data_IF_069036177973
#
_entry.id   IF_069036177973
#
_cell.length_a   1.000
_cell.length_b   1.000
_cell.length_c   1.000
_cell.angle_alpha   90.00
_cell.angle_beta   90.00
_cell.angle_gamma   90.00
#
_symmetry.space_group_name_H-M   'P 1'
#
loop_
_entity.id
_entity.type
_entity.pdbx_description
1 polymer ?
#
# COMPACT_ATOMS: atom_id res chain seq x y z
N UNK A 1 -29.81 -22.87 12.97
CA UNK A 1 -28.57 -23.79 12.81
C UNK A 1 -27.45 -21.94 12.98
N UNK A 2 -26.46 -22.03 14.14
CA UNK A 2 -25.69 -20.83 14.12
C UNK A 2 -24.65 -20.99 13.12
N UNK A 3 -24.67 -20.40 11.63
CA UNK A 3 -23.99 -20.68 10.49
C UNK A 3 -22.06 -20.00 11.41
N UNK A 4 -21.91 -20.73 11.19
CA UNK A 4 -20.21 -20.86 10.96
C UNK A 4 -19.58 -20.43 10.28
N UNK A 5 -18.22 -19.49 10.37
CA UNK A 5 -18.25 -18.61 9.69
C UNK A 5 -16.00 -19.05 9.72
N UNK A 6 -15.57 -18.53 8.37
CA UNK A 6 -14.08 -18.89 8.16
C UNK A 6 -13.61 -17.58 8.59
N UNK A 7 -12.67 -17.85 9.86
CA UNK A 7 -11.72 -17.27 10.70
C UNK A 7 -10.80 -16.34 9.60
N UNK A 8 -10.68 -16.75 8.17
CA UNK A 8 -9.64 -16.45 7.27
C UNK A 8 -10.48 -14.92 6.56
N UNK A 9 -11.68 -15.54 5.96
CA UNK A 9 -12.18 -14.48 5.11
C UNK A 9 -13.33 -13.89 5.16
N UNK A 10 -14.07 -14.57 6.79
CA UNK A 10 -15.17 -13.97 6.98
C UNK A 10 -16.29 -14.18 6.63
N UNK A 11 -16.56 -15.46 5.44
CA UNK A 11 -17.57 -16.01 5.03
C UNK A 11 -18.11 -17.11 5.25
N UNK A 12 -19.68 -17.15 5.18
CA UNK A 12 -20.30 -18.22 5.96
C UNK A 12 -19.53 -20.03 5.12
N UNK A 13 -19.68 -20.87 6.46
CA UNK A 13 -18.57 -22.08 5.33
C UNK A 13 -19.83 -23.36 5.02
N UNK A 14 -19.76 -23.64 4.08
CA UNK A 14 -20.07 -24.80 3.82
C UNK A 14 -19.97 -26.20 3.29
N UNK A 15 -20.32 -27.26 2.99
CA UNK A 15 -19.89 -28.54 2.81
C UNK A 15 -20.23 -28.86 1.36
N UNK A 16 -20.79 -27.87 0.61
CA UNK A 16 -21.95 -29.03 -0.50
C UNK A 16 -21.44 -29.04 -1.63
N UNK A 17 -20.75 -27.45 -1.94
CA UNK A 17 -20.03 -27.38 -2.94
C UNK A 17 -18.58 -27.06 -3.08
N UNK A 18 -17.74 -27.68 -3.41
CA UNK A 18 -15.76 -27.71 -3.52
C UNK A 18 -15.54 -26.57 -4.29
N UNK A 19 -16.37 -26.06 -5.35
CA UNK A 19 -15.74 -24.86 -6.25
C UNK A 19 -16.48 -23.94 -5.84
N UNK A 20 -17.78 -23.67 -4.88
CA UNK A 20 -17.71 -22.39 -4.36
C UNK A 20 -17.06 -21.66 -2.72
N UNK A 21 -17.03 -20.64 -2.94
CA UNK A 21 -16.25 -19.91 -1.47
C UNK A 21 -17.03 -20.19 -0.44
N UNK A 22 -16.05 -20.45 0.95
CA UNK A 22 -16.70 -21.01 1.92
C UNK A 22 -16.36 -23.01 2.51
N UNK A 23 -16.53 -23.64 1.09
CA UNK A 23 -16.01 -25.13 1.51
C UNK A 23 -15.15 -25.30 2.60
N UNK A 24 -15.37 -26.53 3.33
CA UNK A 24 -14.65 -27.16 3.91
C UNK A 24 -15.20 -28.40 3.93
N UNK A 25 -14.86 -29.61 4.16
CA UNK A 25 -15.04 -31.03 4.39
C UNK A 25 -16.15 -31.20 5.63
N UNK A 26 -16.90 -31.85 5.16
CA UNK A 26 -18.03 -31.79 6.10
C UNK A 26 -17.89 -32.26 7.60
N UNK A 27 -16.71 -33.63 7.54
CA UNK A 27 -15.89 -33.78 9.06
C UNK A 27 -15.74 -33.00 9.85
N UNK A 28 -14.55 -31.75 9.41
CA UNK A 28 -14.24 -30.60 9.74
C UNK A 28 -15.20 -29.83 10.10
N UNK A 29 -16.52 -29.55 9.79
CA UNK A 29 -17.26 -28.85 9.71
C UNK A 29 -17.88 -29.03 10.89
N UNK A 30 -18.06 -30.30 11.36
CA UNK A 30 -18.77 -30.72 12.45
C UNK A 30 -17.88 -30.59 13.54
N UNK A 31 -16.78 -30.73 13.36
CA UNK A 31 -15.68 -31.64 14.84
C UNK A 31 -14.72 -30.49 14.99
N UNK A 32 -14.90 -29.32 14.16
CA UNK A 32 -14.43 -28.24 14.80
C UNK A 32 -14.58 -26.65 14.90
N UNK A 33 -14.28 -25.97 15.71
CA UNK A 33 -15.20 -24.76 16.02
C UNK A 33 -14.06 -23.47 15.10
N UNK A 34 -13.04 -23.48 14.91
CA UNK A 34 -11.90 -22.76 14.76
C UNK A 34 -11.86 -22.96 12.88
N UNK A 35 -12.35 -22.67 12.22
CA UNK A 35 -12.22 -23.42 10.67
C UNK A 35 -11.37 -22.31 9.50
N UNK A 36 -10.59 -22.70 8.85
CA UNK A 36 -10.54 -21.84 7.67
C UNK A 36 -11.17 -22.60 6.29
N UNK A 37 -12.10 -21.77 5.39
CA UNK A 37 -12.10 -22.43 4.57
C UNK A 37 -10.91 -23.07 3.12
N UNK A 38 -11.45 -23.84 2.11
CA UNK A 38 -10.48 -24.57 1.98
C UNK A 38 -9.26 -23.41 0.87
N UNK A 39 -10.28 -22.57 0.75
CA UNK A 39 -9.40 -21.53 -0.40
C UNK A 39 -8.28 -20.29 0.66
N UNK A 40 -8.95 -19.95 2.26
CA UNK A 40 -7.62 -19.36 2.86
C UNK A 40 -6.95 -20.77 3.54
N UNK A 41 -6.85 -21.73 4.05
CA UNK A 41 -5.91 -22.79 3.63
C UNK A 41 -5.08 -22.78 2.62
N UNK A 42 -5.47 -22.74 1.59
CA UNK A 42 -4.66 -22.82 0.73
C UNK A 42 -3.39 -21.63 0.57
N UNK A 43 -4.17 -20.67 0.88
CA UNK A 43 -3.46 -19.04 1.13
C UNK A 43 -2.52 -19.35 1.96
N UNK A 44 -2.63 -19.55 3.21
CA UNK A 44 -2.18 -19.47 4.73
C UNK A 44 -0.82 -20.59 4.42
N UNK A 45 -0.94 -21.81 3.38
CA UNK A 45 0.14 -22.86 3.71
C UNK A 45 0.71 -22.91 2.42
N UNK A 46 0.11 -22.58 1.52
CA UNK A 46 0.71 -23.00 -0.08
C UNK A 46 1.05 -21.55 -0.42
N UNK A 47 0.44 -20.37 0.05
CA UNK A 47 0.85 -19.13 -0.41
C UNK A 47 -0.12 -18.49 -2.38
N UNK A 48 -1.07 -20.09 -2.41
CA UNK A 48 -1.40 -19.39 -3.82
C UNK A 48 -2.62 -18.64 -3.65
N UNK A 49 -2.67 -17.84 -4.76
CA UNK A 49 -3.17 -16.75 -5.17
C UNK A 49 -4.79 -17.37 -5.96
N UNK A 50 -5.77 -17.68 -4.96
CA UNK A 50 -7.00 -18.26 -5.97
C UNK A 50 -8.04 -17.30 -5.90
N UNK A 51 -8.68 -17.26 -6.77
CA UNK A 51 -10.07 -16.35 -7.61
C UNK A 51 -10.82 -16.67 -6.36
N UNK A 52 -11.69 -15.04 -6.71
CA UNK A 52 -13.43 -15.53 -5.90
C UNK A 52 -13.96 -14.62 -6.26
N UNK A 53 -15.00 -14.81 -6.03
CA UNK A 53 -16.49 -14.29 -7.25
C UNK A 53 -16.74 -12.55 -6.64
N UNK A 54 -15.98 -12.17 -5.97
CA UNK A 54 -16.29 -10.57 -5.34
C UNK A 54 -15.70 -9.52 -6.26
N UNK A 55 -16.74 -8.54 -6.73
CA UNK A 55 -16.16 -7.45 -7.07
C UNK A 55 -16.09 -6.44 -6.72
N UNK A 56 -15.18 -5.55 -6.92
CA UNK A 56 -14.62 -4.42 -6.62
C UNK A 56 -16.13 -3.40 -5.26
N UNK A 57 -17.17 -3.55 -6.27
CA UNK A 57 -18.55 -3.17 -5.43
C UNK A 57 -18.59 -4.28 -4.84
N UNK A 58 -18.64 -5.21 -4.49
CA UNK A 58 -19.00 -6.25 -3.43
C UNK A 58 -18.22 -5.66 -1.90
N UNK A 59 -16.84 -5.27 -2.34
CA UNK A 59 -15.86 -4.81 -1.20
C UNK A 59 -16.14 -3.27 -0.93
N UNK A 60 -17.01 -2.48 -1.63
CA UNK A 60 -17.24 -1.14 -1.05
C UNK A 60 -18.42 -1.34 -0.30
N UNK A 61 -19.23 -2.58 -0.65
CA UNK A 61 -20.43 -2.44 0.54
C UNK A 61 -20.01 -3.04 1.59
N UNK A 62 -19.70 -3.86 1.69
CA UNK A 62 -19.03 -4.60 3.15
C UNK A 62 -18.55 -3.60 3.87
N UNK A 63 -17.39 -2.50 3.41
CA UNK A 63 -16.97 -1.75 4.18
C UNK A 63 -17.98 -0.31 4.22
N UNK A 64 -18.70 -0.28 3.73
CA UNK A 64 -19.59 1.14 4.15
C UNK A 64 -20.44 0.47 4.97
N UNK A 65 -20.64 -1.24 5.18
CA UNK A 65 -21.56 -1.47 6.16
C UNK A 65 -21.01 -1.59 7.54
N UNK A 66 -19.94 -2.10 7.09
CA UNK A 66 -19.01 -1.92 8.63
C UNK A 66 -18.92 -0.50 9.55
N UNK A 67 -18.72 0.45 8.55
CA UNK A 67 -17.95 1.90 8.76
C UNK A 67 -19.41 2.33 9.27
N UNK A 68 -20.24 2.13 9.08
CA UNK A 68 -21.93 2.53 9.72
C UNK A 68 -21.97 2.07 11.19
N UNK A 69 -21.46 1.12 11.45
CA UNK A 69 -21.98 0.29 12.39
C UNK A 69 -20.62 0.82 13.48
N UNK A 70 -19.20 1.66 13.29
CA UNK A 70 -18.29 2.04 13.78
C UNK A 70 -18.44 3.06 14.69
N UNK A 71 -17.65 2.92 15.81
CA UNK A 71 -17.52 4.31 16.99
C UNK A 71 -16.12 5.16 16.23
N UNK A 72 -15.26 4.44 15.62
CA UNK A 72 -14.52 5.31 15.23
C UNK A 72 -14.07 4.14 13.64
N UNK A 73 -13.29 4.70 12.70
CA UNK A 73 -12.04 3.90 12.09
C UNK A 73 -10.98 4.40 12.08
N UNK A 74 -10.29 3.30 11.79
CA UNK A 74 -9.36 2.99 11.77
C UNK A 74 -8.14 2.97 10.42
N UNK A 75 -8.19 3.92 9.39
CA UNK A 75 -7.60 3.89 8.12
C UNK A 75 -6.15 3.91 8.15
N UNK A 76 -5.72 2.52 7.25
CA UNK A 76 -4.09 1.99 7.11
C UNK A 76 -3.56 2.51 5.79
N UNK A 77 -2.70 3.52 5.65
CA UNK A 77 -1.83 4.10 4.49
C UNK A 77 -0.37 3.48 4.90
N UNK A 78 0.38 2.76 3.88
CA UNK A 78 1.32 2.18 3.50
C UNK A 78 2.25 3.69 2.88
N UNK A 79 3.22 3.84 4.12
CA UNK A 79 4.26 5.18 3.74
C UNK A 79 5.05 5.14 2.55
N UNK A 80 5.24 3.84 2.41
CA UNK A 80 6.50 3.59 1.49
C UNK A 80 5.34 3.75 -0.41
N UNK A 81 4.15 3.18 -0.44
CA UNK A 81 3.32 3.63 -1.58
C UNK A 81 2.16 4.46 -1.13
N UNK A 82 2.75 5.70 -0.14
CA UNK A 82 1.63 6.43 0.21
C UNK A 82 0.67 6.86 -0.39
N UNK A 83 0.59 7.63 -1.64
CA UNK A 83 -0.15 7.65 -3.16
C UNK A 83 -0.28 6.90 -3.52
N UNK A 84 -0.55 5.48 -3.74
CA UNK A 84 -0.76 4.36 -3.93
C UNK A 84 -1.91 3.76 -2.92
N UNK A 85 -1.96 4.12 -1.95
CA UNK A 85 -2.71 3.69 -0.42
C UNK A 85 -3.91 4.69 -0.17
N UNK A 86 -3.53 5.86 -0.56
CA UNK A 86 -4.10 6.90 -0.54
C UNK A 86 -5.29 7.51 -1.48
N UNK A 87 -6.65 6.87 -1.77
CA UNK A 87 -7.18 6.73 -2.51
C UNK A 87 -8.33 7.52 -2.54
N UNK A 88 -8.74 8.07 -3.48
CA UNK A 88 -10.23 8.86 -2.57
C UNK A 88 -11.64 8.32 -1.84
N UNK A 89 -11.72 7.05 -2.21
CA UNK A 89 -12.59 6.05 -1.68
C UNK A 89 -11.97 5.86 -0.14
N UNK A 90 -11.24 6.16 0.36
CA UNK A 90 -10.71 6.11 1.34
C UNK A 90 -11.04 7.28 2.08
N UNK A 91 -10.26 8.27 1.19
CA UNK A 91 -10.38 9.99 2.07
C UNK A 91 -12.00 10.18 2.46
N UNK A 92 -12.64 9.61 1.43
CA UNK A 92 -13.99 10.05 1.92
C UNK A 92 -14.58 9.37 2.96
N UNK A 93 -14.28 8.26 3.37
CA UNK A 93 -14.61 8.01 5.06
C UNK A 93 -14.00 8.85 5.65
N UNK A 94 -12.98 9.23 5.60
CA UNK A 94 -12.19 10.40 6.91
C UNK A 94 -12.99 11.74 7.06
N UNK A 95 -13.78 12.16 5.39
CA UNK A 95 -13.86 13.20 6.29
C UNK A 95 -15.79 13.24 6.70
N UNK A 96 -16.39 12.17 6.65
CA UNK A 96 -17.29 11.57 7.12
C UNK A 96 -17.30 10.86 8.41
N UNK A 97 -16.52 10.38 9.43
CA UNK A 97 -16.33 9.57 10.22
C UNK A 97 -14.51 9.84 11.11
N UNK A 98 -14.91 9.72 12.59
CA UNK A 98 -14.13 10.15 13.49
C UNK A 98 -12.87 8.96 13.18
N UNK A 99 -11.81 9.45 13.55
CA UNK A 99 -10.71 7.98 13.02
C UNK A 99 -9.26 8.15 13.59
N UNK A 100 -8.56 7.49 13.62
CA UNK A 100 -7.35 7.25 14.16
C UNK A 100 -6.95 7.11 13.09
N UNK A 101 -6.01 7.77 11.93
CA UNK A 101 -5.00 7.21 11.00
C UNK A 101 -3.92 6.76 11.33
N UNK A 102 -3.74 5.41 10.57
CA UNK A 102 -2.47 4.32 10.90
C UNK A 102 -1.55 4.68 9.72
N UNK A 103 -0.57 5.25 9.98
CA UNK A 103 1.17 5.03 9.02
C UNK A 103 1.87 3.78 9.06
N UNK A 104 1.18 2.98 8.51
CA UNK A 104 1.91 1.12 8.40
C UNK A 104 3.42 1.24 7.56
N UNK A 105 4.68 0.39 7.90
CA UNK A 105 5.39 0.17 7.42
C UNK A 105 6.73 1.44 7.76
N UNK A 106 6.62 2.01 8.69
CA UNK A 106 7.69 2.89 9.04
C UNK A 106 9.16 2.34 9.10
N UNK A 107 9.27 1.03 9.45
CA UNK A 107 10.32 0.30 9.27
C UNK A 107 11.26 0.47 8.03
N UNK A 108 10.56 0.59 6.94
CA UNK A 108 11.18 0.37 6.02
C UNK A 108 11.53 2.09 4.81
N UNK A 109 11.49 2.73 5.98
CA UNK A 109 12.33 4.38 5.77
C UNK A 109 13.63 4.22 6.52
N UNK A 110 14.12 5.23 5.59
CA UNK A 110 15.90 5.46 6.24
C UNK A 110 15.64 5.93 7.82
N UNK A 111 16.63 4.73 8.45
CA UNK A 111 17.30 5.89 9.90
C UNK A 111 17.15 7.03 10.25
N UNK A 112 17.96 7.73 8.78
CA UNK A 112 17.69 9.24 9.22
C UNK A 112 16.79 10.21 9.12
N UNK A 113 15.61 9.85 8.87
CA UNK A 113 14.04 10.43 9.11
C UNK A 113 13.68 10.19 10.53
N UNK A 114 13.56 11.82 10.45
CA UNK A 114 12.86 11.95 12.50
C UNK A 114 11.11 11.60 12.47
N UNK A 115 11.05 10.94 13.23
CA UNK A 115 10.00 10.46 13.69
C UNK A 115 8.73 11.87 13.54
N UNK A 116 9.14 12.82 13.82
CA UNK A 116 8.53 14.11 14.19
C UNK A 116 7.99 14.73 12.48
N UNK A 117 9.50 14.56 11.54
CA UNK A 117 9.04 14.62 10.27
C UNK A 117 8.07 13.90 9.66
N UNK A 118 7.93 13.17 9.65
CA UNK A 118 6.80 11.91 9.19
C UNK A 118 5.62 12.52 9.82
N UNK A 119 5.76 12.72 11.05
CA UNK A 119 3.95 13.30 11.53
C UNK A 119 3.72 14.30 11.03
N UNK A 120 4.46 15.31 10.93
CA UNK A 120 4.33 16.40 10.23
C UNK A 120 3.78 16.74 8.78
N UNK A 121 4.81 15.43 8.03
CA UNK A 121 4.09 15.75 6.65
C UNK A 121 2.92 14.93 6.12
N UNK A 122 2.67 14.26 7.07
CA UNK A 122 1.13 13.28 7.03
C UNK A 122 0.38 14.18 7.56
N UNK A 123 0.38 14.91 8.63
CA UNK A 123 -0.69 15.81 9.02
C UNK A 123 -1.06 16.75 7.50
N UNK A 124 -0.03 17.62 7.32
CA UNK A 124 0.07 18.09 5.92
C UNK A 124 -0.50 17.47 5.15
N UNK A 125 -0.44 16.75 4.39
CA UNK A 125 -1.03 15.75 3.46
C UNK A 125 -2.25 15.40 3.59
N UNK A 126 -2.70 15.09 4.75
CA UNK A 126 -4.04 14.84 5.10
C UNK A 126 -4.73 16.63 5.01
N UNK A 127 -4.43 17.54 6.08
CA UNK A 127 -4.68 18.85 5.44
C UNK A 127 -4.97 19.30 4.38
N UNK A 128 -4.38 19.18 3.75
CA UNK A 128 -4.23 19.16 1.68
C UNK A 128 -5.95 18.89 1.56
N UNK A 129 -6.48 17.74 2.23
CA UNK A 129 -7.33 16.91 1.84
C UNK A 129 -9.07 17.34 2.72
N UNK A 130 -8.65 18.79 3.39
CA UNK A 130 -9.27 18.95 4.00
C UNK A 130 -9.96 18.02 5.72
N UNK A 131 -8.54 17.18 5.82
CA UNK A 131 -9.00 15.89 6.53
C UNK A 131 -8.24 16.56 7.86
N UNK A 132 -9.15 16.21 9.11
CA UNK A 132 -8.36 16.37 10.44
C UNK A 132 -8.62 14.95 11.30
N UNK A 133 -8.11 14.54 11.62
CA UNK A 133 -8.21 13.15 12.33
C UNK A 133 -8.29 13.06 13.45
N UNK A 134 -8.91 12.68 14.47
CA UNK A 134 -8.74 12.56 15.70
C UNK A 134 -7.35 12.22 16.05
N UNK A 135 -6.76 11.18 16.17
CA UNK A 135 -5.34 11.23 16.02
C UNK A 135 -4.51 10.41 15.25
N UNK A 136 -3.24 10.38 14.98
CA UNK A 136 -2.29 9.47 14.24
C UNK A 136 -1.18 8.25 14.95
N UNK A 137 -1.05 7.40 14.44
CA UNK A 137 -0.48 6.35 14.70
C UNK A 137 0.47 5.72 14.16
N UNK A 138 2.05 5.77 14.53
CA UNK A 138 3.26 5.18 13.65
C UNK A 138 3.05 4.02 13.63
N UNK A 139 3.01 3.02 12.73
CA UNK A 139 3.01 1.41 13.11
C UNK A 139 3.94 0.98 12.40
N UNK A 140 4.61 -0.35 12.75
CA UNK A 140 5.20 -1.47 11.81
C UNK A 140 4.83 -3.06 12.25
N UNK A 141 4.04 -3.56 11.37
CA UNK A 141 3.88 -5.00 11.92
C UNK A 141 4.68 -5.63 11.83
N UNK A 142 5.79 -5.44 11.02
CA UNK A 142 6.95 -6.03 11.08
C UNK A 142 7.54 -6.04 12.73
N UNK A 143 7.76 -4.92 12.80
CA UNK A 143 8.73 -4.56 14.22
C UNK A 143 7.78 -4.57 15.29
N UNK A 144 6.50 -4.79 15.28
CA UNK A 144 5.96 -4.35 16.08
C UNK A 144 5.42 -3.38 16.75
N UNK A 145 6.45 -2.40 16.11
CA UNK A 145 6.44 -1.02 16.65
C UNK A 145 5.04 -0.23 16.42
N UNK A 146 4.77 0.47 17.86
CA UNK A 146 3.68 1.33 17.63
C UNK A 146 2.08 0.87 17.81
N UNK A 147 2.14 -0.50 17.49
CA UNK A 147 0.93 -1.70 17.83
C UNK A 147 -0.03 -1.24 19.26
N UNK A 148 0.26 -1.42 20.82
CA UNK A 148 0.00 -1.46 21.59
C UNK A 148 -0.33 0.75 21.50
N UNK A 149 0.12 1.09 20.95
CA UNK A 149 -0.15 2.73 21.02
C UNK A 149 -1.79 2.95 20.64
N UNK A 150 -2.08 1.97 19.45
CA UNK A 150 -3.53 1.78 18.78
C UNK A 150 -4.75 1.77 19.94
N UNK A 151 -4.21 0.96 20.70
CA UNK A 151 -5.09 0.97 21.83
C UNK A 151 -5.52 1.82 22.93
N UNK A 152 -4.24 2.72 23.26
CA UNK A 152 -4.05 3.15 24.08
C UNK A 152 -4.46 5.01 23.44
N UNK A 153 -5.06 5.24 22.44
CA UNK A 153 -5.37 6.02 21.32
C UNK A 153 -6.73 5.61 21.21
N UNK A 154 -7.45 4.73 20.66
CA UNK A 154 -8.82 4.60 21.29
C UNK A 154 -9.25 4.65 22.70
N UNK A 155 -8.86 3.94 23.89
CA UNK A 155 -9.31 4.24 25.21
C UNK A 155 -9.18 5.65 25.45
N UNK A 156 -7.70 6.24 24.86
CA UNK A 156 -7.94 7.66 25.66
C UNK A 156 -9.70 8.70 24.60
N UNK A 157 -9.61 8.49 24.07
CA UNK A 157 -10.76 8.92 23.20
C UNK A 157 -12.20 8.68 23.65
N UNK A 158 -12.04 7.14 24.39
CA UNK A 158 -13.65 7.01 24.32
C UNK A 158 -13.15 6.60 25.74
N UNK A 159 -12.19 6.95 26.77
CA UNK A 159 -12.18 6.42 27.98
C UNK A 159 -12.72 4.92 28.80
N UNK A 160 -12.10 4.11 27.80
CA UNK A 160 -12.26 2.93 28.03
C UNK A 160 -13.40 2.25 28.46
N UNK A 161 -14.57 2.97 27.74
CA UNK A 161 -15.71 2.62 27.10
C UNK A 161 -15.41 1.18 25.94
N UNK A 162 -17.06 0.55 26.11
CA UNK A 162 -16.81 -0.45 25.07
C UNK A 162 -16.81 0.27 23.12
N UNK A 163 -15.68 -0.13 22.45
CA UNK A 163 -15.56 0.64 21.23
C UNK A 163 -15.50 -0.12 20.37
N UNK A 164 -16.00 -0.27 18.95
CA UNK A 164 -16.05 -0.42 17.87
C UNK A 164 -15.15 0.18 16.40
N UNK A 165 -14.05 -0.29 16.36
CA UNK A 165 -13.24 0.40 15.74
C UNK A 165 -13.62 -0.59 14.44
N UNK A 166 -13.50 0.53 13.19
CA UNK A 166 -13.33 -0.97 11.45
C UNK A 166 -12.01 -0.23 11.61
N UNK A 167 -11.37 -1.38 11.51
CA UNK A 167 -9.85 -0.58 10.35
C UNK A 167 -10.31 -0.91 9.05
N UNK A 168 -9.91 -0.43 8.03
CA UNK A 168 -9.78 -0.03 6.75
C UNK A 168 -9.14 0.61 5.71
N UNK A 169 -8.74 0.39 4.82
CA UNK A 169 -7.68 0.15 3.75
C UNK A 169 -7.29 -0.27 2.47
N UNK A 170 -6.76 -0.15 1.59
CA UNK A 170 -6.50 -0.70 0.30
C UNK A 170 -5.82 -1.94 0.08
N UNK A 171 -5.62 -3.35 -0.50
CA UNK A 171 -4.99 -4.54 -0.19
C UNK A 171 -3.69 -4.08 0.12
N UNK A 172 -3.05 -4.98 0.87
CA UNK A 172 -1.55 -5.20 0.98
C UNK A 172 -0.93 -4.08 1.85
N UNK A 173 -1.62 -3.06 2.70
CA UNK A 173 -1.30 -2.02 3.57
C UNK A 173 -0.93 -2.76 4.86
N UNK A 174 -1.25 -3.90 5.24
CA UNK A 174 -1.02 -4.59 6.25
C UNK A 174 -2.51 -4.75 7.01
N UNK A 175 -3.51 -4.53 7.00
CA UNK A 175 -4.44 -4.67 8.00
C UNK A 175 -4.56 -5.89 8.85
N UNK A 176 -4.78 -6.93 7.80
CA UNK A 176 -4.60 -8.38 9.00
C UNK A 176 -3.15 -8.53 9.82
N UNK A 177 -2.26 -8.03 9.21
CA UNK A 177 -1.30 -7.97 10.30
C UNK A 177 -1.05 -7.17 11.28
N UNK A 178 -1.56 -5.97 11.42
CA UNK A 178 -1.63 -5.18 12.17
C UNK A 178 -2.57 -5.84 13.28
N UNK A 179 -4.40 -6.59 12.83
CA UNK A 179 -5.18 -6.97 13.84
C UNK A 179 -4.70 -7.92 14.42
N UNK A 180 -3.76 -9.18 13.68
CA UNK A 180 -2.93 -10.06 14.43
C UNK A 180 -2.54 -10.13 15.73
N UNK A 181 -1.35 -8.96 15.29
CA UNK A 181 -0.78 -8.49 16.50
C UNK A 181 -1.67 -7.72 17.67
N UNK A 182 -2.79 -7.30 17.18
CA UNK A 182 -3.54 -6.38 18.55
C UNK A 182 -4.32 -7.97 19.31
N UNK A 183 -4.95 -8.94 18.45
CA UNK A 183 -5.01 -9.82 18.98
C UNK A 183 -4.41 -10.54 19.51
N UNK A 184 -3.00 -10.80 19.46
CA UNK A 184 -1.76 -11.32 19.90
C UNK A 184 -2.00 -13.29 19.08
N UNK A 185 -2.77 -13.23 18.36
CA UNK A 185 -3.04 -14.22 17.84
C UNK A 185 -2.70 -13.89 16.01
N UNK A 186 -2.23 -15.73 15.43
CA UNK A 186 -2.00 -15.35 14.10
C UNK A 186 -3.68 -15.94 13.54
N UNK A 187 -4.58 -15.79 13.51
CA UNK A 187 -6.14 -16.96 13.28
C UNK A 187 -6.23 -15.81 11.63
N UNK A 188 -5.94 -14.75 11.80
CA UNK A 188 -6.24 -13.82 10.72
C UNK A 188 -5.30 -14.44 9.61
N UNK A 189 -5.74 -14.88 8.39
CA UNK A 189 -4.93 -14.95 7.16
C UNK A 189 -4.45 -13.81 6.44
N UNK A 190 -2.87 -14.15 6.94
CA UNK A 190 -2.40 -12.93 5.83
C UNK A 190 -1.70 -12.73 4.43
N UNK A 191 -1.46 -12.36 3.97
CA UNK A 191 -1.23 -12.66 2.74
C UNK A 191 -0.78 -11.11 1.49
N UNK A 192 0.51 -11.81 0.85
CA UNK A 192 0.64 -10.54 0.02
C UNK A 192 -0.21 -10.85 -1.07
N UNK A 193 -1.10 -11.17 -1.65
CA UNK A 193 -2.03 -11.52 -2.20
C UNK A 193 -3.41 -10.74 -1.69
N UNK A 194 -3.96 -9.85 -2.78
CA UNK A 194 -5.32 -9.10 -2.71
C UNK A 194 -6.27 -10.26 -2.46
N UNK A 195 -7.44 -9.68 -1.47
CA UNK A 195 -8.72 -10.21 -1.30
C UNK A 195 -8.89 -11.55 -0.21
N UNK A 196 -7.73 -11.26 0.34
CA UNK A 196 -7.70 -12.48 1.60
C UNK A 196 -9.25 -12.58 2.63
N UNK A 197 -9.83 -11.20 3.11
CA UNK A 197 -10.64 -11.10 3.67
C UNK A 197 -11.76 -10.66 2.33
N UNK A 198 -13.07 -11.70 2.63
CA UNK A 198 -14.57 -11.49 1.60
C UNK A 198 -15.21 -10.76 2.56
N UNK A 199 -16.04 -11.03 3.52
CA UNK A 199 -16.63 -10.66 4.44
C UNK A 199 -15.96 -10.09 5.91
N UNK A 200 -16.50 -8.97 6.76
CA UNK A 200 -15.81 -8.48 7.49
C UNK A 200 -15.99 -8.88 8.98
N UNK A 201 -14.88 -9.18 9.70
CA UNK A 201 -14.96 -10.00 11.10
C UNK A 201 -14.71 -9.23 11.88
N UNK A 202 -15.96 -9.65 13.51
CA UNK A 202 -15.23 -9.10 14.55
C UNK A 202 -14.15 -9.20 15.10
N UNK A 203 -13.43 -9.01 15.49
CA UNK A 203 -12.44 -9.44 16.65
C UNK A 203 -12.09 -8.63 18.02
N UNK A 204 -12.72 -9.09 19.11
CA UNK A 204 -12.54 -8.71 20.40
C UNK A 204 -10.82 -8.89 21.03
N UNK A 205 -10.54 -7.48 20.89
CA UNK A 205 -8.66 -7.11 21.49
C UNK A 205 -8.82 -8.14 22.93
N UNK A 206 -7.92 -8.61 23.24
CA UNK A 206 -7.88 -9.44 24.50
C UNK A 206 -7.79 -8.46 25.68
N UNK A 207 -8.28 -8.39 27.21
CA UNK A 207 -8.25 -7.38 28.15
C UNK A 207 -8.43 -6.27 27.68
N UNK A 208 -9.20 -6.12 26.97
CA UNK A 208 -10.25 -4.61 26.47
C UNK A 208 -11.85 -4.48 26.18
N UNK A 209 -12.06 -3.47 26.03
CA UNK A 209 -13.78 -3.55 25.76
C UNK A 209 -13.56 -3.06 24.19
N UNK A 210 -12.44 -3.02 23.76
CA UNK A 210 -12.22 -2.63 22.54
C UNK A 210 -12.71 -3.83 20.94
N UNK A 211 -13.60 -3.86 19.92
CA UNK A 211 -13.55 -5.19 19.42
C UNK A 211 -13.58 -4.18 17.74
N UNK A 212 -12.12 -5.01 17.41
CA UNK A 212 -11.93 -4.57 15.66
C UNK A 212 -12.67 -5.43 14.48
N UNK A 213 -13.31 -4.29 14.11
CA UNK A 213 -13.54 -5.37 12.68
C UNK A 213 -12.89 -4.74 11.24
N UNK A 214 -12.19 -6.05 11.33
CA UNK A 214 -11.26 -6.55 9.80
C UNK A 214 -12.42 -6.22 9.03
N UNK A 215 -11.87 -5.21 7.57
CA UNK A 215 -13.11 -5.38 6.32
C UNK A 215 -11.80 -5.94 5.17
N UNK A 216 -12.70 -6.33 4.05
CA UNK A 216 -12.09 -6.09 2.77
C UNK A 216 -11.01 -5.32 2.73
N UNK A 217 -9.87 -5.90 2.48
CA UNK A 217 -9.19 -4.38 1.41
C UNK A 217 -9.59 -4.27 0.24
N UNK A 218 -10.08 -2.22 0.14
CA UNK A 218 -10.51 -1.99 -1.28
C UNK A 218 -9.24 -2.05 -2.14
N UNK A 219 -9.60 -2.53 -3.40
CA UNK A 219 -9.42 -2.69 -4.73
C UNK A 219 -8.06 -1.24 -5.14
N UNK A 220 -7.07 -1.50 -4.83
CA UNK A 220 -6.63 -0.08 -5.34
C UNK A 220 -6.11 0.45 -6.59
N UNK A 221 -6.86 1.15 -7.29
CA UNK A 221 -6.14 1.26 -8.93
C UNK A 221 -5.56 2.38 -8.69
N UNK A 222 -4.32 2.49 -10.38
CA UNK A 222 -3.56 3.33 -10.45
C UNK A 222 -1.83 3.32 -9.85
N UNK A 223 -1.86 1.78 -9.18
CA UNK A 223 -0.15 1.41 -9.19
C UNK A 223 0.45 0.78 -10.35
N UNK A 224 1.87 0.66 -10.43
CA UNK A 224 2.19 0.18 -11.63
C UNK A 224 2.00 -1.59 -11.27
N UNK A 225 2.19 -1.68 -9.85
CA UNK A 225 2.16 -3.26 -9.85
C UNK A 225 0.08 -3.66 -9.64
N UNK A 226 -0.84 -3.22 -10.37
CA UNK A 226 -1.75 -3.49 -10.95
C UNK A 226 -1.93 -3.57 -12.13
N UNK A 227 -0.87 -3.27 -13.14
CA UNK A 227 -0.27 -3.82 -14.30
C UNK A 227 0.36 -4.83 -14.89
N UNK A 228 0.94 -5.11 -13.77
CA UNK A 228 1.59 -6.63 -14.34
C UNK A 228 1.14 -7.89 -12.90
N UNK A 229 2.32 -9.25 -13.45
CA UNK A 229 1.63 -10.14 -11.86
C UNK A 229 1.99 -10.28 -11.02
N UNK A 230 1.04 -10.63 -9.81
CA UNK A 230 1.47 -10.33 -8.81
C UNK A 230 2.77 -10.47 -8.81
N UNK A 231 3.44 -11.89 -9.19
CA UNK A 231 5.12 -12.27 -8.74
C UNK A 231 5.58 -11.27 -8.77
N UNK A 232 5.43 -10.79 -10.50
CA UNK A 232 6.32 -9.30 -10.65
C UNK A 232 6.23 -8.15 -9.27
N UNK A 233 5.10 -7.91 -9.30
CA UNK A 233 4.16 -7.19 -8.19
C UNK A 233 5.14 -6.98 -6.81
N UNK A 234 5.42 -8.22 -6.01
CA UNK A 234 6.05 -8.50 -5.07
C UNK A 234 7.17 -8.17 -5.22
N UNK A 235 8.30 -8.04 -6.54
CA UNK A 235 9.28 -7.60 -6.26
C UNK A 235 9.55 -5.98 -6.45
N UNK A 236 8.32 -5.20 -6.54
CA UNK A 236 8.19 -3.89 -6.69
C UNK A 236 8.32 -3.63 -4.99
N UNK A 237 7.57 -4.35 -4.24
CA UNK A 237 7.32 -4.39 -2.70
C UNK A 237 8.77 -4.36 -1.55
N UNK A 238 9.35 -3.54 -1.06
CA UNK A 238 10.19 -3.12 -0.53
C UNK A 238 10.24 -4.42 0.54
N UNK A 239 11.83 -5.12 1.27
CA UNK A 239 11.91 -6.84 2.23
C UNK A 239 12.17 -6.04 3.04
N UNK A 240 12.71 -4.83 3.20
CA UNK A 240 13.73 -3.80 3.97
C UNK A 240 13.59 -2.55 3.92
N UNK A 241 14.67 -1.96 4.71
CA UNK A 241 14.81 -0.15 4.21
C UNK A 241 15.03 0.07 3.10
N UNK A 242 14.07 0.64 2.62
CA UNK A 242 13.87 0.99 1.20
C UNK A 242 15.68 1.77 0.14
N UNK A 243 15.56 1.19 -0.90
CA UNK A 243 16.98 1.04 -1.63
C UNK A 243 16.49 3.13 -1.99
N UNK A 244 17.79 3.88 -2.15
CA UNK A 244 18.21 5.25 -2.30
C UNK A 244 19.18 4.82 -2.97
N UNK A 245 19.17 5.72 -4.30
CA UNK A 245 20.97 6.02 -5.11
C UNK A 245 20.55 7.56 -5.45
N UNK A 246 21.14 8.50 -5.17
CA UNK A 246 21.38 9.83 -5.76
C UNK A 246 22.07 10.00 -7.38
N UNK A 247 21.52 10.98 -7.90
CA UNK A 247 21.94 10.95 -8.90
C UNK A 247 22.85 12.88 -9.06
N UNK A 248 23.42 13.06 -10.43
CA UNK A 248 23.41 14.54 -11.07
C UNK A 248 23.39 14.22 -12.52
N UNK A 249 22.68 14.85 -13.19
CA UNK A 249 22.32 14.35 -13.67
C UNK A 249 22.53 15.79 -15.40
N UNK A 250 22.32 15.56 -16.31
CA UNK A 250 22.65 16.74 -17.12
C UNK A 250 21.26 17.12 -18.26
N UNK A 251 20.93 18.02 -18.95
CA UNK A 251 19.81 17.96 -20.00
C UNK A 251 20.17 16.84 -21.02
N UNK A 252 18.96 16.56 -21.44
CA UNK A 252 19.23 15.39 -22.56
C UNK A 252 19.75 13.79 -22.05
N UNK A 253 20.19 13.69 -20.89
CA UNK A 253 19.83 12.20 -20.27
C UNK A 253 18.65 11.86 -19.76
N UNK A 254 18.76 10.52 -20.18
CA UNK A 254 17.26 9.24 -19.86
C UNK A 254 17.38 8.80 -18.63
N UNK A 255 16.89 8.73 -17.11
CA UNK A 255 16.82 8.36 -16.59
C UNK A 255 15.55 7.23 -16.45
N UNK A 256 15.89 6.26 -16.12
CA UNK A 256 15.09 4.91 -15.81
C UNK A 256 15.00 4.21 -14.63
N UNK A 257 13.35 3.98 -14.19
CA UNK A 257 13.04 3.16 -13.40
C UNK A 257 12.81 1.57 -13.86
N UNK A 258 13.94 0.92 -14.01
CA UNK A 258 13.71 -0.46 -14.49
C UNK A 258 13.09 0.11 -16.18
N UNK A 259 12.36 -0.95 -16.83
CA UNK A 259 11.07 -0.68 -17.45
C UNK A 259 9.80 0.12 -17.67
N UNK A 260 9.49 0.37 -16.45
CA UNK A 260 8.12 0.68 -15.50
C UNK A 260 8.03 2.13 -16.51
N UNK A 261 8.61 3.03 -15.96
CA UNK A 261 8.92 4.19 -16.53
C UNK A 261 10.30 4.88 -17.04
N UNK A 262 10.17 6.38 -17.76
CA UNK A 262 11.21 7.04 -17.69
C UNK A 262 11.13 8.27 -17.73
N UNK A 263 12.46 9.58 -17.74
CA UNK A 263 12.07 10.46 -17.41
C UNK A 263 13.23 11.31 -18.64
N UNK A 264 13.61 11.70 -19.13
CA UNK A 264 13.99 12.99 -19.78
C UNK A 264 14.30 13.76 -19.12
N UNK A 265 15.81 14.63 -18.95
CA UNK A 265 16.16 15.96 -18.66
C UNK A 265 15.89 16.87 -19.13
N UNK A 266 14.70 17.70 -18.97
CA UNK A 266 15.01 18.64 -20.43
C UNK A 266 15.40 19.99 -19.77
N UNK A 267 15.38 20.45 -18.22
CA UNK A 267 16.13 21.19 -17.73
C UNK A 267 16.72 21.06 -16.62
N UNK A 268 17.55 20.98 -16.29
CA UNK A 268 18.43 21.07 -14.84
C UNK A 268 19.12 22.41 -14.62
N UNK A 269 18.40 23.20 -14.28
CA UNK A 269 18.78 24.41 -13.68
C UNK A 269 18.18 25.03 -12.76
N UNK A 270 19.53 26.08 -12.14
CA UNK A 270 19.22 26.95 -11.24
C UNK A 270 21.16 27.27 -10.88
N UNK A 271 21.63 27.32 -11.60
CA UNK A 271 23.57 27.74 -11.59
C UNK A 271 24.30 26.64 -10.97
N UNK A 272 23.28 26.03 -10.43
CA UNK A 272 24.14 24.36 -10.14
C UNK A 272 23.41 23.14 -10.46
N UNK A 273 24.35 22.50 -10.29
CA UNK A 273 23.97 20.60 -11.08
C UNK A 273 22.67 20.58 -10.22
N UNK A 274 21.30 20.10 -10.98
CA UNK A 274 20.48 19.98 -9.90
C UNK A 274 20.62 18.01 -9.45
N UNK A 275 20.31 18.12 -8.08
CA UNK A 275 20.90 16.59 -7.25
C UNK A 275 19.18 15.89 -7.19
N UNK A 276 19.17 15.17 -7.27
CA UNK A 276 17.93 14.14 -7.03
C UNK A 276 18.44 12.65 -6.04
N UNK A 277 17.69 12.40 -5.45
CA UNK A 277 17.81 10.79 -5.15
C UNK A 277 16.50 10.08 -5.60
N UNK A 278 16.85 8.90 -5.82
CA UNK A 278 15.37 8.13 -5.94
C UNK A 278 14.92 6.71 -5.13
N UNK A 279 13.92 6.58 -4.91
CA UNK A 279 13.76 5.55 -4.03
C UNK A 279 13.00 4.00 -4.33
N UNK A 280 13.21 3.35 -4.17
CA UNK A 280 12.64 2.03 -4.45
C UNK A 280 13.10 0.49 -4.23
N UNK A 281 12.10 -0.43 -4.69
CA UNK A 281 12.29 -1.29 -3.88
C UNK A 281 13.79 -1.75 -4.71
N UNK A 282 14.93 -2.61 -3.36
CA UNK A 282 16.08 -2.80 -4.05
C UNK A 282 16.29 -3.69 -5.48
N UNK A 283 15.06 -4.71 -5.58
CA UNK A 283 14.90 -5.41 -6.88
C UNK A 283 14.72 -4.39 -8.02
N UNK A 284 14.19 -3.16 -8.45
CA UNK A 284 14.00 -1.82 -9.08
C UNK A 284 15.70 -1.60 -9.53
N UNK A 285 15.67 -1.72 -10.80
CA UNK A 285 17.27 -0.63 -11.27
C UNK A 285 16.81 0.66 -11.34
N UNK A 286 17.65 1.29 -11.09
CA UNK A 286 18.02 2.64 -11.99
C UNK A 286 19.41 2.72 -12.78
N UNK A 287 18.72 3.30 -13.94
CA UNK A 287 19.59 3.30 -14.86
C UNK A 287 20.00 4.85 -15.81
N UNK A 288 21.02 5.30 -16.07
CA UNK A 288 20.67 6.78 -16.89
C UNK A 288 21.53 6.32 -18.38
N UNK A 289 21.01 7.00 -19.17
CA UNK A 289 21.20 6.64 -20.57
C UNK A 289 20.86 7.73 -21.31
N UNK A 290 21.22 8.19 -22.88
CA UNK A 290 20.83 8.56 -23.80
C UNK A 290 19.25 8.07 -24.20
N UNK A 291 18.80 8.93 -24.97
CA UNK A 291 17.58 8.21 -25.72
C UNK A 291 17.82 7.74 -26.56
N UNK A 292 18.72 7.49 -27.53
CA UNK A 292 18.92 6.58 -28.86
C UNK A 292 19.20 5.29 -27.87
N UNK A 293 19.32 5.01 -26.64
CA UNK A 293 19.32 3.89 -25.98
C UNK A 293 18.70 3.14 -25.48
N UNK A 294 17.57 3.91 -24.87
CA UNK A 294 16.12 3.52 -24.53
C UNK A 294 15.46 2.46 -25.07
N UNK A 295 15.37 2.14 -26.53
CA UNK A 295 14.86 0.93 -27.05
C UNK A 295 15.35 0.05 -27.22
N UNK A 296 16.40 -0.42 -26.90
CA UNK A 296 17.46 -1.03 -26.93
C UNK A 296 17.03 -1.74 -25.13
N UNK A 297 17.66 -1.18 -24.50
CA UNK A 297 17.25 -1.49 -22.88
C UNK A 297 16.29 -2.12 -22.53
N UNK A 298 15.26 -1.39 -23.47
CA UNK A 298 13.57 -1.66 -22.56
C UNK A 298 13.34 -3.25 -23.64
N UNK A 299 13.54 -3.75 -25.00
CA UNK A 299 13.69 -4.91 -25.50
C UNK A 299 14.19 -5.92 -25.13
N UNK A 300 15.63 -5.30 -24.25
CA UNK A 300 17.35 -6.14 -24.07
C UNK A 300 16.58 -7.10 -22.68
N UNK A 301 17.40 -7.66 -22.47
CA UNK A 301 17.53 -8.59 -20.89
C UNK A 301 18.40 -7.58 -19.94
N UNK A 302 18.63 -6.20 -19.99
CA UNK A 302 19.09 -5.49 -19.24
C UNK A 302 17.93 -5.57 -17.66
N UNK A 303 17.04 -5.09 -17.69
CA UNK A 303 15.82 -4.82 -16.79
C UNK A 303 15.03 -6.25 -16.40
N UNK A 304 15.46 -6.81 -15.55
CA UNK A 304 14.74 -8.54 -15.01
C UNK A 304 13.05 -8.65 -14.27
N UNK A 305 13.15 -7.61 -14.31
CA UNK A 305 11.59 -7.74 -13.15
C UNK A 305 10.62 -8.60 -13.68
N UNK A 306 10.46 -7.87 -15.20
CA UNK A 306 9.25 -8.56 -16.03
C UNK A 306 10.29 -9.50 -16.76
N UNK A 307 9.43 -10.72 -16.69
CA UNK A 307 9.88 -11.63 -18.01
C UNK A 307 9.72 -11.14 -19.80
N UNK A 308 10.16 -11.55 -20.58
CA UNK A 308 10.00 -11.12 -21.71
C UNK A 308 8.56 -11.10 -22.52
N UNK A 309 7.91 -12.23 -21.85
CA UNK A 309 6.24 -11.87 -22.04
C UNK A 309 5.16 -11.22 -21.37
N UNK A 310 6.12 -10.86 -20.43
CA UNK A 310 5.11 -9.94 -19.44
C UNK A 310 5.79 -7.98 -20.14
N UNK A 311 7.04 -8.25 -19.96
CA UNK A 311 7.22 -6.63 -20.88
C UNK A 311 6.34 -6.95 -21.86
N UNK A 312 6.09 -7.34 -23.01
CA UNK A 312 5.06 -7.27 -24.31
C UNK A 312 3.80 -7.03 -23.57
N UNK A 313 3.15 -7.51 -23.04
CA UNK A 313 1.61 -7.17 -22.61
C UNK A 313 1.91 -6.12 -21.84
N UNK A 314 2.86 -5.29 -20.97
CA UNK A 314 3.19 -4.22 -20.19
C UNK A 314 3.12 -2.96 -20.85
N UNK A 315 4.04 -3.23 -22.12
CA UNK A 315 3.51 -2.34 -23.38
C UNK A 315 2.77 -2.20 -24.50
N UNK A 316 1.78 -3.10 -24.26
CA UNK A 316 -0.02 -2.84 -24.81
C UNK A 316 -0.26 -2.23 -23.88
N UNK A 317 0.14 -1.35 -22.67
CA UNK A 317 -0.83 -0.78 -22.32
C UNK A 317 -0.67 1.14 -22.47
N UNK A 318 -1.53 1.81 -22.69
CA UNK A 318 -0.93 3.30 -23.64
C UNK A 318 -0.29 4.06 -22.51
N UNK A 319 0.59 4.35 -23.21
CA UNK A 319 1.57 5.22 -22.43
C UNK A 319 1.28 6.72 -22.45
N UNK A 320 1.45 7.83 -21.90
CA UNK A 320 1.55 9.46 -21.88
C UNK A 320 2.67 9.70 -21.56
N UNK A 321 2.72 10.82 -22.62
CA UNK A 321 4.06 12.36 -22.22
C UNK A 321 3.73 13.19 -21.53
N UNK A 322 4.07 13.53 -20.53
CA UNK A 322 3.57 14.73 -19.72
C UNK A 322 5.11 15.54 -19.07
N UNK A 323 5.11 16.73 -19.48
CA UNK A 323 6.37 17.92 -18.74
C UNK A 323 5.98 18.17 -17.66
N UNK A 324 6.40 17.70 -16.36
CA UNK A 324 6.77 18.09 -15.14
C UNK A 324 7.58 18.70 -14.63
N UNK A 325 7.52 20.08 -13.46
CA UNK A 325 8.77 20.45 -12.91
C UNK A 325 8.78 20.03 -11.57
N UNK A 326 9.71 19.62 -10.71
CA UNK A 326 9.95 19.54 -9.60
C UNK A 326 10.99 19.96 -9.04
N UNK A 327 10.37 20.78 -7.88
CA UNK A 327 11.39 21.77 -7.82
C UNK A 327 12.19 21.14 -6.10
N UNK A 328 13.11 22.19 -5.32
CA UNK A 328 13.76 21.73 -4.47
C UNK A 328 13.00 21.36 -3.20
N UNK A 329 12.83 20.14 -2.55
CA UNK A 329 12.14 19.54 -1.15
C UNK A 329 10.85 18.93 -2.06
N UNK A 330 10.69 19.10 -3.20
CA UNK A 330 9.22 18.18 -3.80
C UNK A 330 9.42 16.62 -4.59
N UNK A 331 8.61 15.70 -4.11
CA UNK A 331 9.02 14.59 -4.85
C UNK A 331 8.22 14.43 -6.01
N UNK A 332 8.11 13.55 -6.65
CA UNK A 332 8.21 13.18 -8.23
C UNK A 332 7.35 11.69 -7.91
N UNK A 333 6.66 11.16 -7.62
CA UNK A 333 5.90 9.61 -6.75
C UNK A 333 5.60 8.98 -8.44
N UNK A 334 5.68 8.02 -7.78
CA UNK A 334 5.08 6.70 -9.46
C UNK A 334 4.57 5.87 -8.49
N UNK A 335 2.96 6.05 -8.22
CA UNK A 335 2.55 4.91 -7.63
C UNK A 335 2.81 3.55 -7.71
N UNK A 336 2.88 2.70 -6.66
CA UNK A 336 3.61 1.04 -6.80
C UNK A 336 4.65 1.09 -6.87
N UNK A 337 5.64 1.96 -7.19
CA UNK A 337 7.09 1.36 -7.74
C UNK A 337 8.13 2.70 -7.05
N UNK A 338 7.76 3.96 -6.49
CA UNK A 338 8.57 4.88 -6.22
C UNK A 338 8.52 5.99 -6.24
N UNK A 339 9.71 6.69 -6.00
CA UNK A 339 10.12 8.41 -6.02
C UNK A 339 10.93 8.99 -6.65
N UNK A 340 11.56 10.15 -6.52
CA UNK A 340 12.22 11.04 -6.80
C UNK A 340 12.23 12.20 -5.93
N UNK A 341 13.14 12.47 -5.06
CA UNK A 341 13.42 13.33 -4.55
C UNK A 341 14.32 14.58 -4.64
N UNK A 342 13.96 15.60 -4.99
CA UNK A 342 14.84 16.86 -5.63
C UNK A 342 15.60 17.43 -4.23
N UNK A 343 16.55 16.99 -3.83
CA UNK A 343 18.16 17.62 -3.29
C UNK A 343 18.16 19.08 -2.97
N UNK A 344 18.02 19.17 -4.68
CA UNK A 344 19.56 20.66 -4.94
C UNK A 344 18.65 21.11 -6.09
N UNK A 345 18.22 22.30 -6.62
CA UNK A 345 17.79 22.96 -7.70
C UNK A 345 16.54 22.25 -8.37
N UNK A 346 15.84 22.46 -9.32
CA UNK A 346 14.78 22.00 -10.05
C UNK A 346 14.51 21.10 -11.07
N UNK A 347 14.47 20.78 -11.23
CA UNK A 347 13.89 19.33 -12.12
C UNK A 347 13.19 19.74 -13.32
N UNK A 348 13.65 19.80 -14.52
CA UNK A 348 12.02 19.57 -15.12
C UNK A 348 12.46 18.45 -16.14
N UNK A 349 11.42 17.75 -16.08
CA UNK A 349 11.68 16.26 -17.03
C UNK A 349 10.28 16.10 -17.82
N UNK A 350 10.31 15.34 -18.89
CA UNK A 350 9.77 14.92 -19.62
C UNK A 350 9.37 13.26 -19.33
N UNK A 351 8.23 13.36 -18.50
CA UNK A 351 8.14 11.56 -18.04
C UNK A 351 7.53 10.87 -19.31
N UNK A 352 7.79 9.73 -19.46
CA UNK A 352 6.43 8.32 -20.11
C UNK A 352 6.53 7.52 -19.10
N UNK A 353 5.38 7.05 -19.15
CA UNK A 353 4.79 6.05 -18.24
C UNK A 353 3.29 5.77 -18.54
N UNK A 354 2.58 4.43 -18.12
CA UNK A 354 1.26 4.20 -18.33
C UNK A 354 0.16 4.59 -18.00
N UNK A 355 -0.85 5.30 -18.87
CA UNK A 355 -1.74 6.50 -18.30
C UNK A 355 -2.39 5.95 -17.13
N UNK A 356 -2.62 5.00 -16.74
CA UNK A 356 -3.32 3.94 -15.78
C UNK A 356 -2.57 4.33 -14.71
N UNK A 357 -1.37 4.63 -14.99
CA UNK A 357 -0.21 5.11 -13.40
C UNK A 357 -0.68 6.06 -13.09
N UNK A 358 -0.93 6.85 -11.28
CA UNK A 358 -0.98 7.84 -10.85
C UNK A 358 0.44 8.13 -10.65
N UNK A 359 0.88 9.12 -11.25
CA UNK A 359 1.74 10.32 -10.84
C UNK A 359 1.24 11.31 -10.26
N UNK A 360 2.44 11.76 -9.63
CA UNK A 360 2.23 12.79 -8.46
C UNK A 360 3.58 13.65 -8.41
N UNK A 361 3.14 15.11 -7.97
CA UNK A 361 4.31 15.81 -7.77
C UNK A 361 3.84 16.54 -5.72
N UNK A 362 4.49 16.34 -4.84
CA UNK A 362 3.90 16.38 -3.87
C UNK A 362 5.04 17.15 -2.77
N UNK A 363 4.97 17.30 -1.80
CA UNK A 363 6.26 18.14 -0.82
C UNK A 363 7.09 16.35 -0.37
N UNK A 364 8.16 16.69 0.42
CA UNK A 364 8.63 15.41 0.34
C UNK A 364 9.00 15.07 1.62
N UNK A 365 8.59 13.80 1.83
CA UNK A 365 8.71 13.22 3.06
C UNK A 365 10.26 13.45 3.97
N UNK A 366 10.96 13.43 3.21
CA UNK A 366 12.07 14.16 4.09
C UNK A 366 12.67 15.20 3.69
N UNK A 367 13.22 16.34 3.92
CA UNK A 367 13.57 17.30 3.51
C UNK A 367 15.34 17.36 3.60
N UNK A 368 16.21 18.23 2.27
CA UNK A 368 17.41 17.97 2.57
C UNK A 368 17.40 19.30 3.31
N UNK A 369 18.26 18.53 4.51
CA UNK A 369 18.81 19.33 5.89
C UNK A 369 19.56 21.11 5.24
N UNK A 370 19.28 21.86 5.39
CA UNK A 370 20.43 23.24 5.16
C UNK A 370 21.72 22.94 6.25
N UNK A 371 22.63 22.71 5.64
CA UNK A 371 23.87 23.06 6.33
C UNK A 371 23.63 24.76 6.57
#
# INVERSE_FOLDING_TARGET
MITKKCLGCGIELQCEDKNKEGFVPEEKLLTQENLLCQRCYKIKNYGQNLANNFSSEDYRKEVLQSVKKSDIILPIFDIIDFEGSFTDEVLDYLRDYNSIVLINKIDLLPDFVHPTEISNWVKARLAEEGIVPDDVAFVSAKNKYGVNGIIRKINNIFKNKKVRATILGVSNVGKSSIINLLLKDDRITTSKYSGTTLKSINNKVPDTQITIVDTPGLIPVGRVSDLISVESGLKLVPAGEISRKTFKLEENQVFMFDVFCRFKILEANSGYKTIFSAYSSKNVKFHVTRQERVSDLLKGDFFQILSKSEKERYFENKFVTKVIEVKENEELVIAGLGWINVKRGTLKVEIVYPEAVKVVVREAIFKSKKN
#
